data_IF_402932718911
#
_entry.id   IF_402932718911
#
_cell.length_a   1.000
_cell.length_b   1.000
_cell.length_c   1.000
_cell.angle_alpha   90.00
_cell.angle_beta   90.00
_cell.angle_gamma   90.00
#
_symmetry.space_group_name_H-M   'P 1'
#
loop_
_entity.id
_entity.type
_entity.pdbx_description
1 polymer ?
#
# COMPACT_ATOMS: atom_id res chain seq x y z
N UNK A 1 -34.57 8.54 -34.21
CA UNK A 1 -35.29 8.68 -32.27
C UNK A 1 -34.13 8.83 -31.65
N UNK A 2 -33.40 10.19 -31.48
CA UNK A 2 -32.85 10.69 -30.70
C UNK A 2 -33.31 11.01 -29.75
N UNK A 3 -33.22 10.49 -27.94
CA UNK A 3 -33.79 10.99 -26.87
C UNK A 3 -32.69 11.32 -26.13
N UNK A 4 -33.17 13.00 -26.06
CA UNK A 4 -31.75 13.66 -24.92
C UNK A 4 -32.59 13.51 -23.58
N UNK A 5 -31.82 13.01 -22.92
CA UNK A 5 -31.78 13.31 -21.39
C UNK A 5 -31.03 14.26 -20.87
N UNK A 6 -32.14 15.78 -20.39
CA UNK A 6 -31.71 16.37 -19.77
C UNK A 6 -31.09 16.10 -17.96
N UNK A 7 -29.78 16.01 -17.86
CA UNK A 7 -29.37 16.21 -16.54
C UNK A 7 -29.80 17.64 -15.56
N UNK A 8 -30.59 17.83 -14.89
CA UNK A 8 -30.63 19.30 -14.04
C UNK A 8 -29.63 18.60 -12.62
N UNK A 9 -28.43 19.61 -12.98
CA UNK A 9 -27.42 19.40 -11.70
C UNK A 9 -28.31 20.72 -10.77
N UNK A 10 -28.75 20.23 -9.41
CA UNK A 10 -29.27 21.47 -8.58
C UNK A 10 -28.23 21.98 -8.04
N UNK A 11 -27.58 23.06 -8.34
CA UNK A 11 -26.39 22.98 -7.45
C UNK A 11 -26.86 24.25 -5.72
N UNK A 12 -27.02 23.03 -5.14
CA UNK A 12 -27.14 23.77 -3.63
C UNK A 12 -25.79 24.42 -3.29
N UNK A 13 -26.19 25.58 -2.66
CA UNK A 13 -25.31 26.49 -2.64
C UNK A 13 -24.81 26.27 -0.80
N UNK A 14 -24.29 25.25 -0.39
CA UNK A 14 -23.98 25.25 0.95
C UNK A 14 -22.93 26.32 1.40
N UNK A 15 -23.52 26.92 2.30
CA UNK A 15 -23.32 28.19 3.17
C UNK A 15 -21.79 27.45 4.20
N UNK A 16 -20.81 27.39 3.27
CA UNK A 16 -19.49 26.86 4.53
C UNK A 16 -19.20 28.56 5.57
N UNK A 17 -20.10 27.97 6.80
CA UNK A 17 -19.57 29.53 7.64
C UNK A 17 -18.37 29.09 7.98
N UNK A 18 -16.99 29.54 7.29
CA UNK A 18 -15.58 29.80 7.71
C UNK A 18 -16.09 30.91 9.54
N UNK A 19 -15.35 29.69 10.18
CA UNK A 19 -15.37 30.48 11.60
C UNK A 19 -13.87 31.27 11.11
N UNK A 20 -13.75 32.84 11.25
CA UNK A 20 -12.77 33.41 11.03
C UNK A 20 -11.80 33.36 11.91
N UNK A 21 -10.51 32.87 11.80
CA UNK A 21 -9.30 33.38 12.52
C UNK A 21 -9.27 34.37 13.37
N UNK A 22 -8.99 34.20 14.80
CA UNK A 22 -9.33 35.78 15.66
C UNK A 22 -8.51 36.53 15.70
N UNK A 23 -9.25 37.33 14.50
CA UNK A 23 -8.59 39.10 13.99
C UNK A 23 -7.99 39.07 15.66
N UNK A 24 -7.11 39.14 15.55
CA UNK A 24 -6.35 40.20 16.53
C UNK A 24 -7.08 41.40 16.09
N UNK A 25 -8.28 42.10 16.98
CA UNK A 25 -9.15 43.32 16.78
C UNK A 25 -8.11 44.60 16.82
N UNK A 26 -7.53 44.79 16.04
CA UNK A 26 -7.03 46.36 15.29
C UNK A 26 -8.26 47.02 15.92
N UNK A 27 -7.65 47.48 17.49
CA UNK A 27 -8.40 49.16 18.10
C UNK A 27 -8.54 49.71 16.89
N UNK A 28 -9.94 50.18 17.01
CA UNK A 28 -10.81 50.96 15.45
C UNK A 28 -10.04 52.66 16.23
N UNK A 29 -9.70 52.43 17.01
CA UNK A 29 -9.98 53.86 17.51
C UNK A 29 -7.94 54.05 17.82
N UNK A 30 -7.26 55.43 17.44
CA UNK A 30 -6.05 55.95 17.65
C UNK A 30 -6.17 57.07 19.16
N UNK A 31 -5.73 56.34 20.17
CA UNK A 31 -6.03 56.96 21.40
C UNK A 31 -4.69 57.93 21.43
N UNK A 32 -5.37 59.26 21.40
CA UNK A 32 -4.81 60.51 22.24
C UNK A 32 -5.42 61.29 23.53
N UNK A 33 -4.43 61.87 23.88
CA UNK A 33 -4.65 62.67 25.40
C UNK A 33 -4.44 63.81 24.82
N UNK A 34 -5.60 65.07 25.96
CA UNK A 34 -5.25 66.35 25.69
C UNK A 34 -5.35 67.03 27.10
N UNK A 35 -4.51 67.34 27.60
CA UNK A 35 -4.61 68.50 28.96
C UNK A 35 -5.19 70.10 28.31
N UNK A 36 -6.19 70.15 29.15
CA UNK A 36 -6.41 71.57 28.88
C UNK A 36 -6.46 72.31 30.59
N UNK A 37 -5.89 73.47 30.21
CA UNK A 37 -6.14 74.33 31.22
C UNK A 37 -7.17 75.30 31.82
N UNK A 38 -7.32 74.96 33.01
CA UNK A 38 -8.94 76.03 33.52
C UNK A 38 -10.24 74.93 33.87
N UNK A 39 -9.89 74.77 35.41
CA UNK A 39 -11.33 75.23 36.14
C UNK A 39 -11.28 75.01 37.26
N UNK A 40 -12.14 74.93 37.93
CA UNK A 40 -11.84 75.22 39.83
C UNK A 40 -11.88 73.43 39.92
N UNK A 41 -10.83 73.55 41.02
CA UNK A 41 -10.81 71.47 41.35
C UNK A 41 -11.59 70.92 42.65
N UNK A 42 -12.58 70.34 42.46
CA UNK A 42 -13.70 69.52 42.98
C UNK A 42 -12.88 68.94 44.20
N UNK A 43 -11.25 68.94 44.48
CA UNK A 43 -10.73 67.59 44.47
C UNK A 43 -10.64 68.96 46.33
N UNK A 44 -11.07 68.23 47.37
CA UNK A 44 -10.98 69.12 49.00
C UNK A 44 -9.60 68.86 49.24
N UNK A 45 -9.25 70.28 49.32
CA UNK A 45 -7.80 70.55 50.08
C UNK A 45 -6.50 70.66 48.36
N UNK A 46 -6.98 70.92 47.77
CA UNK A 46 -5.94 71.76 46.95
C UNK A 46 -6.90 72.91 46.13
N UNK A 47 -5.98 74.65 46.28
CA UNK A 47 -5.90 75.45 45.75
C UNK A 47 -5.31 76.08 44.42
N UNK A 48 -5.57 76.40 43.48
CA UNK A 48 -5.78 76.75 42.35
C UNK A 48 -5.26 76.62 41.03
N UNK A 49 -4.81 75.71 40.80
CA UNK A 49 -4.79 75.40 39.31
C UNK A 49 -5.17 73.39 39.05
N UNK A 50 -5.98 72.83 38.80
CA UNK A 50 -5.87 71.67 37.86
C UNK A 50 -6.37 71.81 36.73
N UNK A 51 -5.67 70.79 36.06
CA UNK A 51 -5.73 70.47 34.85
C UNK A 51 -6.75 69.40 34.27
N UNK A 52 -7.37 70.00 33.41
CA UNK A 52 -8.40 68.64 32.76
C UNK A 52 -7.69 67.61 31.98
N UNK A 53 -7.35 66.39 32.33
CA UNK A 53 -7.32 64.98 31.07
C UNK A 53 -8.47 64.69 30.67
N UNK A 54 -8.05 64.72 29.39
CA UNK A 54 -9.21 63.79 28.44
C UNK A 54 -8.72 63.22 27.15
N UNK A 55 -8.93 61.88 27.27
CA UNK A 55 -8.59 60.97 26.52
C UNK A 55 -10.23 60.66 25.27
N UNK A 56 -9.54 60.94 24.02
CA UNK A 56 -9.79 61.15 22.59
C UNK A 56 -9.75 59.97 22.07
N UNK A 57 -10.58 58.64 21.54
CA UNK A 57 -10.31 57.74 20.50
C UNK A 57 -11.00 58.67 19.06
N UNK A 58 -10.22 58.43 18.41
CA UNK A 58 -10.14 58.64 16.78
C UNK A 58 -10.54 57.18 16.09
N UNK A 59 -11.80 57.70 15.66
CA UNK A 59 -12.00 56.39 14.65
C UNK A 59 -11.12 56.56 13.35
N UNK A 60 -10.63 55.28 13.13
CA UNK A 60 -9.49 55.23 12.14
C UNK A 60 -10.62 55.60 10.44
N UNK A 61 -11.88 54.66 10.40
CA UNK A 61 -12.48 54.87 9.11
C UNK A 61 -12.70 56.19 8.45
N UNK A 62 -13.81 57.05 9.53
CA UNK A 62 -13.95 58.49 9.80
C UNK A 62 -13.28 59.58 9.86
N UNK A 63 -12.44 59.38 10.76
CA UNK A 63 -11.46 60.47 11.16
C UNK A 63 -12.08 61.50 12.03
N UNK A 64 -13.64 61.09 12.99
CA UNK A 64 -13.96 61.41 13.78
C UNK A 64 -13.63 61.47 14.98
N UNK A 65 -13.56 62.51 16.19
CA UNK A 65 -12.77 62.24 17.71
C UNK A 65 -14.12 61.83 18.66
N UNK A 66 -14.08 61.16 19.26
CA UNK A 66 -14.82 61.10 20.51
C UNK A 66 -14.45 61.42 21.80
N UNK A 67 -14.58 61.68 22.68
CA UNK A 67 -14.35 62.01 24.06
C UNK A 67 -14.71 60.51 24.78
N UNK A 68 -13.86 60.00 24.99
CA UNK A 68 -13.92 58.58 25.98
C UNK A 68 -13.47 58.76 27.11
N UNK A 69 -13.23 59.74 27.87
CA UNK A 69 -13.35 60.29 29.50
C UNK A 69 -12.48 61.26 29.57
N UNK A 70 -12.58 61.84 30.82
CA UNK A 70 -12.71 63.39 31.23
C UNK A 70 -12.24 62.98 32.94
N UNK A 71 -10.81 63.52 32.86
CA UNK A 71 -11.22 63.58 34.96
C UNK A 71 -10.22 64.71 35.05
N UNK A 72 -10.38 65.32 36.24
CA UNK A 72 -9.40 66.15 37.44
C UNK A 72 -7.70 66.08 37.38
N UNK A 73 -7.32 66.79 36.72
CA UNK A 73 -5.35 66.00 36.65
C UNK A 73 -4.76 66.93 37.43
N UNK A 74 -4.98 66.95 38.86
CA UNK A 74 -3.80 68.12 39.67
C UNK A 74 -2.59 68.21 39.49
N UNK A 75 -2.19 67.31 38.65
CA UNK A 75 -0.29 67.29 38.32
C UNK A 75 0.19 67.37 37.17
N UNK A 76 -0.83 68.45 36.18
CA UNK A 76 -0.32 69.04 34.70
C UNK A 76 0.19 67.88 33.94
N UNK A 77 0.67 68.57 33.29
CA UNK A 77 1.15 67.18 31.62
C UNK A 77 2.25 66.34 32.24
N UNK A 78 1.77 65.44 32.31
CA UNK A 78 2.36 63.75 32.54
C UNK A 78 2.19 63.21 31.18
N UNK A 79 3.77 62.39 30.74
CA UNK A 79 3.71 61.15 29.90
C UNK A 79 2.41 59.93 29.86
N UNK A 80 2.05 59.83 28.34
CA UNK A 80 0.45 59.06 28.86
C UNK A 80 1.28 57.30 27.97
N UNK A 81 1.02 56.46 28.53
CA UNK A 81 1.04 55.35 28.25
C UNK A 81 -0.03 54.17 28.11
N UNK A 82 -0.17 53.81 26.66
CA UNK A 82 -1.78 52.96 26.58
C UNK A 82 -0.62 51.68 27.12
N UNK A 83 -1.31 50.40 27.16
CA UNK A 83 -1.01 49.16 27.52
C UNK A 83 -2.22 48.39 26.68
N UNK A 84 -1.87 47.84 25.70
CA UNK A 84 -2.44 47.18 24.54
C UNK A 84 -3.31 45.80 24.99
N UNK A 85 -2.44 45.12 26.13
CA UNK A 85 -2.55 44.11 26.49
C UNK A 85 -3.72 44.19 28.07
N UNK A 86 -3.52 45.49 28.66
CA UNK A 86 -4.80 45.33 29.41
C UNK A 86 -5.96 46.67 29.20
N UNK A 87 -5.55 46.95 28.27
CA UNK A 87 -6.59 48.21 27.49
C UNK A 87 -6.61 49.29 28.18
N UNK A 88 -5.55 49.59 29.09
CA UNK A 88 -5.15 50.84 30.41
C UNK A 88 -4.75 51.94 29.50
N UNK A 89 -5.31 53.18 30.10
CA UNK A 89 -4.23 54.26 29.48
C UNK A 89 -3.77 54.77 31.23
N UNK A 90 -2.49 54.40 31.10
CA UNK A 90 -1.46 55.10 32.49
C UNK A 90 -1.35 56.50 31.87
N UNK A 91 -1.41 57.80 33.03
CA UNK A 91 -0.95 58.47 32.62
C UNK A 91 0.13 59.12 33.75
N UNK A 92 1.08 59.15 33.49
CA UNK A 92 2.61 59.37 34.08
C UNK A 92 2.85 60.22 35.36
N UNK A 93 3.60 61.05 35.72
CA UNK A 93 3.70 61.00 37.06
C UNK A 93 3.74 62.53 37.06
N UNK A 94 2.51 63.42 37.26
CA UNK A 94 2.58 64.26 37.97
C UNK A 94 2.94 64.59 39.41
N UNK A 95 4.07 65.40 39.60
CA UNK A 95 4.60 65.60 40.95
C UNK A 95 4.28 65.91 42.12
N UNK A 96 3.75 65.55 43.41
CA UNK A 96 3.19 66.16 44.30
C UNK A 96 4.22 66.63 45.14
N UNK A 97 4.71 67.69 45.24
CA UNK A 97 5.68 68.68 46.49
C UNK A 97 4.95 68.86 47.55
N UNK A 98 5.99 67.56 48.16
CA UNK A 98 5.67 68.14 50.26
C UNK A 98 6.25 68.57 50.70
N UNK A 99 6.65 69.57 51.14
CA UNK A 99 7.60 70.46 52.14
C UNK A 99 8.46 69.41 53.34
N UNK A 100 8.09 68.71 53.55
CA UNK A 100 8.63 67.60 54.50
C UNK A 100 9.06 66.10 54.04
N UNK A 101 8.64 65.67 52.58
CA UNK A 101 9.02 64.37 52.14
C UNK A 101 9.39 64.42 50.44
N UNK A 102 9.65 65.82 49.84
CA UNK A 102 9.83 65.88 48.82
C UNK A 102 9.21 65.27 47.86
N UNK A 103 9.36 65.19 46.42
CA UNK A 103 8.47 65.04 45.38
C UNK A 103 8.09 63.15 45.62
N UNK A 104 6.53 63.30 45.21
CA UNK A 104 6.02 61.43 45.17
C UNK A 104 5.53 61.41 44.07
N UNK A 105 5.88 60.84 43.12
CA UNK A 105 5.31 60.64 41.86
C UNK A 105 3.94 59.86 41.83
N UNK A 106 2.43 60.37 41.21
CA UNK A 106 1.60 59.55 41.42
C UNK A 106 1.16 59.70 40.17
N UNK A 107 0.78 58.35 39.70
CA UNK A 107 -0.05 57.75 38.43
C UNK A 107 -1.48 57.72 38.94
N UNK A 108 -1.88 57.94 37.81
CA UNK A 108 -3.39 57.67 36.88
C UNK A 108 -3.49 56.73 36.25
N UNK A 109 -4.69 55.35 36.85
CA UNK A 109 -4.86 54.45 35.84
C UNK A 109 -6.19 54.88 35.52
N UNK A 110 -6.58 54.58 34.19
CA UNK A 110 -7.95 54.77 33.64
C UNK A 110 -7.83 53.62 32.70
N UNK A 111 -9.66 52.97 32.86
CA UNK A 111 -9.90 51.77 32.44
C UNK A 111 -10.80 51.78 31.30
N UNK A 112 -10.63 51.61 30.50
CA UNK A 112 -11.54 51.55 28.97
C UNK A 112 -12.81 50.70 29.76
N UNK A 113 -12.62 49.69 29.89
CA UNK A 113 -13.72 48.95 30.14
C UNK A 113 -14.53 49.44 31.03
N UNK A 114 -14.36 50.49 32.15
CA UNK A 114 -14.95 50.80 33.16
C UNK A 114 -14.65 51.95 33.28
N UNK A 115 -14.64 53.11 32.43
CA UNK A 115 -15.01 54.55 32.32
C UNK A 115 -15.45 55.31 33.34
N UNK A 116 -16.83 54.78 34.12
CA UNK A 116 -17.61 55.23 35.27
C UNK A 116 -16.73 54.94 36.78
N UNK A 117 -15.76 54.01 36.34
CA UNK A 117 -14.63 53.26 37.79
C UNK A 117 -14.00 54.57 38.23
N UNK A 118 -13.54 55.77 37.56
CA UNK A 118 -12.45 56.95 37.85
C UNK A 118 -11.47 56.30 37.46
N UNK A 119 -10.44 57.08 37.76
CA UNK A 119 -9.06 57.25 38.01
C UNK A 119 -8.49 56.30 38.96
N UNK A 120 -7.85 55.31 38.86
CA UNK A 120 -7.36 54.53 40.53
C UNK A 120 -5.65 55.71 40.58
N UNK A 121 -5.78 55.96 41.68
CA UNK A 121 -4.27 57.01 41.68
C UNK A 121 -3.12 55.76 42.67
N UNK A 122 -2.43 55.37 41.97
CA UNK A 122 -1.30 54.51 42.59
C UNK A 122 -0.22 55.54 43.10
N UNK A 123 -0.19 54.74 44.44
CA UNK A 123 1.09 55.88 44.95
C UNK A 123 2.13 54.92 44.92
N UNK A 124 3.69 55.60 44.17
CA UNK A 124 4.83 55.01 44.10
C UNK A 124 5.39 54.59 45.51
N UNK A 125 5.95 53.41 46.00
CA UNK A 125 6.11 53.49 47.13
C UNK A 125 7.61 53.99 47.72
N UNK A 126 8.15 54.70 46.77
CA UNK A 126 9.57 55.12 46.53
C UNK A 126 9.83 56.75 46.53
N UNK A 127 9.57 57.80 47.38
CA UNK A 127 10.31 58.77 47.12
C UNK A 127 11.70 58.61 47.17
N UNK A 128 12.14 59.16 45.62
CA UNK A 128 13.59 59.85 45.55
C UNK A 128 13.56 60.91 46.25
N UNK A 129 15.11 61.12 47.19
CA UNK A 129 15.17 62.11 48.05
C UNK A 129 16.07 63.27 47.36
N UNK A 130 16.04 63.06 46.06
CA UNK A 130 16.47 64.10 45.60
C UNK A 130 15.92 64.76 44.15
N UNK A 131 14.88 64.56 43.39
CA UNK A 131 14.53 65.38 42.70
C UNK A 131 14.95 64.91 41.21
N UNK A 132 15.66 63.52 41.10
CA UNK A 132 15.77 63.16 39.44
C UNK A 132 14.89 62.18 38.89
N UNK A 133 14.69 62.49 37.81
CA UNK A 133 13.37 62.15 36.99
C UNK A 133 13.24 60.74 37.17
N UNK A 134 11.75 60.04 37.42
CA UNK A 134 11.73 58.96 37.56
C UNK A 134 12.45 57.99 36.35
N UNK A 135 12.98 57.29 36.77
CA UNK A 135 13.52 55.85 35.75
C UNK A 135 12.66 55.02 34.88
N UNK A 136 11.76 55.33 33.91
CA UNK A 136 11.41 54.64 33.41
C UNK A 136 10.98 53.32 33.29
N UNK A 137 12.50 52.55 34.07
CA UNK A 137 12.54 51.10 33.94
C UNK A 137 11.63 50.38 34.85
N UNK A 138 11.37 51.55 36.35
CA UNK A 138 10.97 50.61 37.20
C UNK A 138 9.33 51.10 38.00
N UNK A 139 8.32 50.16 36.51
CA UNK A 139 7.11 49.40 36.93
C UNK A 139 7.46 48.03 37.70
N UNK A 140 7.53 47.47 38.24
CA UNK A 140 7.81 46.18 38.41
C UNK A 140 6.20 45.86 38.24
N UNK A 141 6.37 45.53 36.90
CA UNK A 141 4.70 43.93 36.44
C UNK A 141 5.54 42.78 37.57
N UNK A 142 5.18 42.64 38.12
CA UNK A 142 5.21 41.85 39.10
C UNK A 142 4.83 40.30 38.36
N UNK A 143 5.41 39.45 37.84
CA UNK A 143 5.41 38.12 36.68
C UNK A 143 4.34 37.41 37.30
N UNK A 144 3.12 37.48 37.98
CA UNK A 144 2.25 36.53 38.36
C UNK A 144 1.93 35.70 36.85
N UNK A 145 3.20 34.66 37.17
CA UNK A 145 2.90 33.40 36.49
C UNK A 145 2.55 33.62 35.10
N UNK A 146 2.88 33.95 33.89
CA UNK A 146 2.98 34.29 32.61
C UNK A 146 3.98 33.19 32.23
N UNK A 147 3.55 32.30 32.14
CA UNK A 147 4.56 31.42 31.92
C UNK A 147 4.72 31.71 30.21
N UNK A 148 5.92 32.02 29.80
CA UNK A 148 5.89 33.04 28.54
C UNK A 148 5.94 31.66 27.44
N UNK A 149 5.04 32.15 26.52
CA UNK A 149 4.62 30.89 25.58
C UNK A 149 5.53 30.59 24.66
N UNK A 150 6.26 31.55 24.46
CA UNK A 150 7.83 30.90 24.01
C UNK A 150 9.31 31.22 24.56
N UNK A 151 9.71 30.47 24.59
CA UNK A 151 11.01 30.35 25.51
C UNK A 151 12.20 30.20 24.76
N UNK A 152 13.60 31.17 24.56
CA UNK A 152 14.44 30.37 23.85
C UNK A 152 15.56 30.50 24.98
N UNK A 153 16.37 28.90 24.80
CA UNK A 153 17.11 28.87 25.99
C UNK A 153 18.41 28.69 25.58
N UNK A 154 18.96 29.29 26.29
CA UNK A 154 20.86 29.74 25.91
C UNK A 154 21.35 29.33 24.81
N UNK A 155 20.96 27.63 25.08
CA UNK A 155 21.74 26.47 23.78
C UNK A 155 21.00 26.54 22.20
N UNK A 156 20.09 27.77 22.56
CA UNK A 156 19.61 27.87 20.87
C UNK A 156 18.04 26.90 20.76
N UNK A 157 17.10 26.32 21.80
CA UNK A 157 16.08 25.71 21.65
C UNK A 157 15.11 26.99 21.77
N UNK A 158 13.93 26.86 20.40
CA UNK A 158 13.11 27.55 21.51
C UNK A 158 12.02 26.59 21.97
N UNK A 159 11.38 26.96 22.88
CA UNK A 159 10.07 25.95 24.15
C UNK A 159 8.83 27.30 23.38
N UNK A 160 8.00 26.13 22.79
CA UNK A 160 6.62 26.78 23.38
C UNK A 160 5.76 26.21 24.70
N UNK A 161 5.45 27.37 25.65
CA UNK A 161 4.86 26.45 26.78
C UNK A 161 5.88 25.73 27.53
N UNK A 162 5.33 25.46 28.90
CA UNK A 162 5.95 25.20 29.85
C UNK A 162 6.49 23.37 29.56
N UNK A 163 5.31 22.34 29.28
CA UNK A 163 5.01 21.08 28.49
C UNK A 163 5.38 21.65 27.24
N UNK A 164 6.83 21.32 26.68
CA UNK A 164 7.15 22.56 25.18
C UNK A 164 7.13 21.80 24.50
N UNK A 165 6.86 21.67 23.32
CA UNK A 165 6.91 21.74 22.01
C UNK A 165 8.27 22.60 21.63
N UNK A 166 9.39 21.99 21.12
CA UNK A 166 10.89 22.63 21.21
C UNK A 166 11.29 22.48 19.49
N UNK A 167 11.74 23.47 18.83
CA UNK A 167 12.51 23.59 17.97
C UNK A 167 13.91 24.29 17.59
N UNK A 168 14.66 23.72 16.90
CA UNK A 168 15.91 24.19 16.66
C UNK A 168 16.29 24.02 15.20
N UNK A 169 17.24 24.57 14.76
CA UNK A 169 18.01 24.48 13.56
C UNK A 169 19.29 23.89 14.22
N UNK A 170 19.87 22.18 13.18
CA UNK A 170 21.21 22.26 13.63
C UNK A 170 21.32 21.43 12.15
N UNK A 171 22.53 21.65 11.04
CA UNK A 171 23.62 21.30 10.26
C UNK A 171 22.22 22.04 9.11
N UNK A 172 21.23 22.57 8.97
CA UNK A 172 20.26 22.86 8.05
C UNK A 172 18.94 21.95 7.95
N UNK A 173 18.91 21.46 9.18
CA UNK A 173 17.82 20.36 9.91
C UNK A 173 16.79 21.61 10.41
N UNK A 174 15.67 21.77 10.83
CA UNK A 174 14.83 21.80 11.54
C UNK A 174 14.33 20.87 12.13
N UNK A 175 14.78 20.51 13.47
CA UNK A 175 14.56 20.05 14.03
C UNK A 175 13.19 19.70 15.20
N UNK A 176 12.29 19.05 15.39
CA UNK A 176 11.36 19.43 16.29
C UNK A 176 10.65 18.17 17.35
N UNK A 177 11.02 18.42 18.26
CA UNK A 177 10.62 17.40 19.12
C UNK A 177 9.63 17.96 20.50
N UNK A 178 9.47 16.90 21.35
CA UNK A 178 8.70 17.58 22.69
C UNK A 178 9.25 16.71 24.13
N UNK A 179 8.76 17.85 25.25
CA UNK A 179 9.38 17.45 26.54
C UNK A 179 8.00 17.85 27.16
N UNK A 180 8.32 17.28 28.64
CA UNK A 180 7.11 17.39 29.51
C UNK A 180 8.00 18.08 31.03
N UNK A 181 7.33 18.61 32.23
CA UNK A 181 7.81 19.39 33.02
C UNK A 181 9.19 19.22 33.62
N UNK A 182 9.29 17.93 33.50
CA UNK A 182 10.79 17.00 33.77
C UNK A 182 11.67 17.06 33.00
N UNK A 183 11.81 17.70 31.87
CA UNK A 183 12.34 17.71 30.66
C UNK A 183 12.83 15.90 29.92
N UNK A 184 11.76 15.02 30.12
CA UNK A 184 11.31 13.80 29.77
C UNK A 184 10.65 14.11 28.29
N UNK A 185 11.44 12.60 27.34
CA UNK A 185 10.89 13.47 25.86
C UNK A 185 9.65 12.68 25.88
N UNK A 186 8.54 12.93 25.08
CA UNK A 186 7.10 13.17 25.03
C UNK A 186 7.05 12.78 23.90
N UNK A 187 6.04 11.92 22.92
CA UNK A 187 5.81 11.72 21.65
C UNK A 187 4.63 12.93 21.36
N UNK A 188 4.74 13.34 20.00
CA UNK A 188 3.75 14.30 19.27
C UNK A 188 2.26 13.62 18.78
N UNK A 189 1.82 13.64 19.93
CA UNK A 189 0.33 12.84 18.50
C UNK A 189 -0.50 13.78 17.98
N UNK A 190 -1.26 13.84 16.77
CA UNK A 190 -1.84 14.97 16.18
C UNK A 190 -3.58 14.90 16.81
N UNK A 191 -3.86 15.26 17.60
CA UNK A 191 -5.60 14.68 17.67
C UNK A 191 -6.30 16.15 17.14
N UNK A 192 -7.52 15.67 17.77
CA UNK A 192 -8.62 16.65 17.67
C UNK A 192 -8.98 16.48 16.11
N UNK A 193 -8.90 15.54 15.22
CA UNK A 193 -9.10 15.11 13.96
C UNK A 193 -8.63 15.88 13.08
N UNK A 194 -6.91 16.58 13.50
CA UNK A 194 -6.14 17.37 12.91
C UNK A 194 -5.03 16.17 12.12
N UNK A 195 -4.09 16.78 10.83
CA UNK A 195 -3.52 15.23 10.20
C UNK A 195 -2.24 16.56 10.25
N UNK A 196 -1.24 15.55 9.58
CA UNK A 196 0.28 16.55 9.57
C UNK A 196 -0.15 16.07 8.26
N UNK A 197 0.14 16.88 7.27
CA UNK A 197 -0.03 17.79 5.84
C UNK A 197 1.49 17.92 5.58
N UNK A 198 1.82 17.24 4.05
CA UNK A 198 3.08 17.69 3.28
C UNK A 198 2.24 18.14 2.08
N UNK A 199 3.04 20.01 1.48
CA UNK A 199 2.11 20.35 0.75
C UNK A 199 0.77 20.35 0.22
N UNK A 200 0.00 20.47 1.35
CA UNK A 200 -1.67 20.14 1.75
C UNK A 200 -2.15 18.39 1.35
N UNK A 201 -1.29 17.50 1.68
CA UNK A 201 -1.63 16.52 1.60
C UNK A 201 -1.29 15.44 2.85
N UNK A 202 -2.10 14.65 3.03
CA UNK A 202 -2.25 13.82 4.26
C UNK A 202 -1.23 12.76 4.47
N UNK A 203 -0.12 12.64 5.28
CA UNK A 203 0.86 11.83 5.05
C UNK A 203 0.09 10.32 6.06
N UNK A 204 -1.05 10.67 6.91
CA UNK A 204 -1.66 9.45 7.14
C UNK A 204 -1.92 8.59 5.99
N UNK A 205 -3.04 9.62 5.49
CA UNK A 205 -3.98 9.07 4.00
C UNK A 205 -2.98 8.24 2.91
N UNK A 206 -1.89 8.86 2.76
CA UNK A 206 -0.65 8.17 1.85
C UNK A 206 -0.14 7.08 2.94
N UNK A 207 0.07 6.66 3.99
CA UNK A 207 0.38 5.70 4.62
C UNK A 207 -0.17 4.39 4.59
N UNK A 208 -1.96 5.05 4.78
CA UNK A 208 -3.21 4.08 4.33
C UNK A 208 -3.41 3.58 3.13
N UNK A 209 -2.95 4.33 2.19
CA UNK A 209 -3.09 3.52 0.68
C UNK A 209 -2.07 3.02 0.12
N UNK A 210 -0.71 3.34 0.75
CA UNK A 210 0.70 2.22 0.41
C UNK A 210 -0.14 0.90 1.41
N UNK A 211 -0.25 0.70 2.72
CA UNK A 211 -0.60 -0.32 3.48
C UNK A 211 -1.46 -1.57 2.25
N UNK A 212 -2.57 -0.78 1.66
CA UNK A 212 -3.64 -1.85 1.05
C UNK A 212 -2.70 -1.30 -0.62
N UNK A 213 -2.31 -0.69 -1.29
CA UNK A 213 -1.09 -1.24 -1.88
C UNK A 213 -0.16 -2.41 -1.71
N UNK A 214 0.84 -2.99 -0.69
CA UNK A 214 0.59 -3.69 -0.01
C UNK A 214 0.15 -5.23 0.23
N UNK A 215 -1.19 -4.89 0.39
CA UNK A 215 -1.96 -6.12 0.56
C UNK A 215 -2.30 -6.26 -0.70
N UNK A 216 -2.37 -5.71 -1.58
CA UNK A 216 -3.21 -6.40 -3.09
C UNK A 216 -1.41 -6.96 -3.57
N UNK A 217 -0.60 -6.13 -3.44
CA UNK A 217 0.71 -7.05 -4.16
C UNK A 217 0.77 -8.30 -3.30
N UNK A 218 0.60 -8.48 -1.86
CA UNK A 218 0.51 -9.96 -1.23
C UNK A 218 -0.39 -10.57 -2.30
N UNK A 219 -1.35 -10.38 -2.29
CA UNK A 219 -2.89 -11.49 -3.29
C UNK A 219 -2.17 -11.24 -4.57
N UNK A 220 -1.33 -10.55 -5.27
CA UNK A 220 -1.10 -10.95 -6.61
C UNK A 220 0.45 -12.01 -6.72
N UNK A 221 0.93 -11.93 -5.40
CA UNK A 221 1.98 -12.76 -5.61
C UNK A 221 1.49 -14.12 -4.81
N UNK A 222 0.77 -14.04 -3.99
CA UNK A 222 0.20 -15.24 -4.20
C UNK A 222 -0.46 -16.28 -4.97
N UNK A 223 -1.23 -15.77 -5.82
CA UNK A 223 -1.72 -16.26 -7.17
C UNK A 223 -0.50 -16.18 -8.16
N UNK A 224 0.52 -15.73 -8.21
CA UNK A 224 1.43 -15.89 -9.00
C UNK A 224 2.20 -16.89 -8.80
N UNK A 225 2.24 -17.36 -7.19
CA UNK A 225 3.26 -18.53 -6.95
C UNK A 225 1.95 -20.17 -7.20
N UNK A 226 0.82 -19.28 -7.26
CA UNK A 226 0.04 -20.70 -8.16
C UNK A 226 -0.26 -21.17 -8.97
N UNK A 227 -0.17 -19.91 -9.61
CA UNK A 227 0.14 -20.38 -11.28
C UNK A 227 1.63 -20.82 -11.57
N UNK A 228 2.91 -20.06 -10.77
CA UNK A 228 3.84 -20.75 -11.03
C UNK A 228 3.68 -22.67 -11.02
N UNK A 229 3.36 -22.95 -9.64
CA UNK A 229 3.29 -24.31 -9.30
C UNK A 229 1.98 -25.00 -10.81
N UNK A 230 1.46 -24.71 -10.99
CA UNK A 230 0.29 -25.17 -12.05
C UNK A 230 1.08 -25.33 -13.37
N UNK A 231 1.67 -24.20 -13.77
CA UNK A 231 2.47 -24.42 -14.69
C UNK A 231 3.55 -25.54 -14.55
N UNK A 232 4.71 -25.67 -13.48
CA UNK A 232 5.50 -26.52 -13.68
C UNK A 232 4.74 -28.10 -13.64
N UNK A 233 3.57 -27.88 -12.69
CA UNK A 233 3.28 -29.30 -13.04
C UNK A 233 2.48 -30.18 -14.58
N UNK A 234 2.21 -28.85 -15.32
CA UNK A 234 1.84 -28.75 -16.48
C UNK A 234 2.98 -29.17 -17.28
N UNK A 235 4.10 -28.73 -17.22
CA UNK A 235 5.35 -28.84 -18.23
C UNK A 235 5.88 -30.29 -17.78
N UNK A 236 5.56 -30.87 -16.68
CA UNK A 236 5.93 -31.97 -16.25
C UNK A 236 5.07 -32.93 -17.36
N UNK A 237 3.31 -32.42 -16.92
CA UNK A 237 2.88 -33.35 -17.52
C UNK A 237 2.93 -33.01 -19.50
N UNK A 238 2.76 -32.22 -19.87
CA UNK A 238 3.42 -32.12 -20.98
C UNK A 238 4.92 -33.28 -21.30
N UNK A 239 6.13 -32.86 -20.78
CA UNK A 239 6.89 -34.31 -20.38
C UNK A 239 6.87 -35.52 -20.87
N UNK A 240 5.81 -35.97 -19.84
CA UNK A 240 4.98 -37.66 -19.79
C UNK A 240 4.29 -37.81 -20.95
N UNK A 241 3.71 -36.56 -21.15
CA UNK A 241 2.79 -37.00 -22.97
C UNK A 241 4.37 -37.32 -23.60
N UNK A 242 4.86 -36.66 -23.86
CA UNK A 242 5.73 -36.93 -24.95
C UNK A 242 7.09 -38.11 -24.55
N UNK A 243 7.15 -38.59 -23.58
CA UNK A 243 7.87 -39.63 -22.88
C UNK A 243 7.03 -40.88 -23.98
N UNK A 244 5.72 -41.00 -22.86
CA UNK A 244 5.13 -41.85 -23.57
C UNK A 244 4.56 -42.11 -25.14
N UNK A 245 4.39 -40.98 -25.96
CA UNK A 245 4.79 -40.92 -27.58
C UNK A 245 6.14 -41.64 -28.26
N UNK A 246 7.18 -41.42 -27.14
CA UNK A 246 8.33 -41.59 -27.86
C UNK A 246 8.68 -42.55 -27.80
N UNK A 247 8.16 -44.12 -27.01
CA UNK A 247 7.79 -45.13 -27.17
C UNK A 247 6.80 -46.04 -28.01
N UNK A 248 6.35 -44.80 -28.80
CA UNK A 248 5.27 -45.86 -29.60
C UNK A 248 5.80 -46.10 -31.55
N UNK A 249 5.55 -47.06 -31.60
CA UNK A 249 6.49 -47.39 -33.17
C UNK A 249 6.59 -46.59 -33.96
N UNK A 250 7.56 -46.20 -34.75
CA UNK A 250 7.84 -45.31 -35.67
C UNK A 250 7.92 -45.46 -36.82
N UNK A 251 7.78 -47.10 -36.93
CA UNK A 251 8.10 -47.54 -38.66
C UNK A 251 7.15 -49.20 -37.83
N UNK A 252 6.82 -49.68 -39.49
CA UNK A 252 5.95 -51.11 -38.91
C UNK A 252 7.15 -52.08 -40.44
N UNK A 253 8.48 -52.47 -39.12
CA UNK A 253 8.73 -53.36 -39.90
C UNK A 253 8.75 -55.01 -40.53
N UNK A 254 8.17 -55.54 -39.54
CA UNK A 254 7.74 -57.22 -39.82
C UNK A 254 6.44 -57.01 -39.81
N UNK A 255 5.68 -56.09 -40.52
CA UNK A 255 4.05 -55.87 -40.60
C UNK A 255 3.58 -54.81 -41.55
N UNK A 256 2.83 -54.95 -41.97
CA UNK A 256 2.07 -53.48 -43.14
C UNK A 256 1.30 -52.81 -41.79
N UNK A 257 0.90 -53.52 -40.34
CA UNK A 257 0.59 -52.04 -39.81
C UNK A 257 1.19 -52.73 -38.36
N UNK A 258 1.72 -51.74 -37.20
CA UNK A 258 2.59 -52.22 -36.13
C UNK A 258 1.71 -51.38 -34.91
N UNK A 259 0.99 -51.79 -33.90
CA UNK A 259 -0.08 -50.73 -32.79
C UNK A 259 1.02 -50.80 -31.58
N UNK A 260 1.25 -49.76 -30.74
CA UNK A 260 1.55 -50.10 -29.12
C UNK A 260 1.26 -49.14 -28.71
N UNK A 261 1.47 -49.10 -27.53
CA UNK A 261 1.25 -48.55 -26.00
C UNK A 261 2.45 -48.19 -25.32
N UNK A 262 2.69 -46.96 -24.97
CA UNK A 262 3.60 -46.28 -24.62
C UNK A 262 3.18 -45.20 -22.77
N UNK A 263 3.96 -45.50 -22.29
CA UNK A 263 4.01 -44.74 -21.01
C UNK A 263 5.10 -43.75 -20.68
N UNK A 264 4.76 -42.84 -19.71
CA UNK A 264 5.89 -41.70 -19.89
C UNK A 264 5.88 -40.87 -18.45
N UNK A 265 6.76 -41.05 -17.93
CA UNK A 265 6.76 -40.37 -16.43
C UNK A 265 7.69 -39.06 -16.20
N UNK A 266 7.60 -38.05 -15.69
CA UNK A 266 8.27 -37.09 -15.71
C UNK A 266 7.97 -36.50 -14.09
N UNK A 267 8.39 -36.34 -13.29
CA UNK A 267 8.24 -35.07 -11.66
C UNK A 267 7.13 -35.31 -11.33
N UNK A 268 6.83 -36.68 -11.24
CA UNK A 268 5.41 -37.05 -10.39
C UNK A 268 4.04 -36.87 -11.48
N UNK A 269 4.45 -37.06 -12.81
CA UNK A 269 3.37 -36.84 -13.82
C UNK A 269 3.31 -38.05 -14.62
N UNK A 270 2.61 -38.59 -14.84
CA UNK A 270 2.74 -40.30 -15.47
C UNK A 270 1.41 -39.89 -16.79
N UNK A 271 1.86 -40.20 -17.79
CA UNK A 271 1.00 -39.97 -18.88
C UNK A 271 0.75 -42.00 -19.81
N UNK A 272 0.05 -41.82 -20.82
CA UNK A 272 0.01 -42.97 -21.89
C UNK A 272 -0.48 -42.74 -22.97
N UNK A 273 0.70 -43.38 -23.91
CA UNK A 273 0.24 -42.84 -25.01
C UNK A 273 0.18 -44.36 -26.08
N UNK A 274 -0.80 -43.98 -27.01
CA UNK A 274 -1.33 -45.16 -28.08
C UNK A 274 -0.90 -44.73 -29.24
N UNK A 275 -0.32 -45.68 -30.01
CA UNK A 275 -0.33 -45.53 -31.68
C UNK A 275 0.18 -46.55 -32.89
N UNK A 276 0.38 -46.15 -33.97
CA UNK A 276 0.31 -47.22 -34.40
C UNK A 276 1.51 -46.44 -35.87
N UNK A 277 2.58 -47.55 -36.63
CA UNK A 277 2.94 -47.06 -37.64
C UNK A 277 2.33 -47.91 -38.92
N UNK A 278 2.29 -47.67 -39.89
CA UNK A 278 1.57 -48.27 -41.19
C UNK A 278 3.03 -48.20 -42.36
N UNK A 279 3.21 -49.00 -43.25
CA UNK A 279 3.95 -49.48 -43.79
C UNK A 279 3.06 -49.03 -45.06
N UNK A 280 3.22 -48.19 -46.12
CA UNK A 280 2.54 -47.72 -47.43
C UNK A 280 3.55 -48.55 -48.33
N UNK A 281 4.79 -48.29 -48.58
CA UNK A 281 5.84 -49.63 -49.11
C UNK A 281 7.24 -49.62 -48.65
N UNK A 282 8.33 -50.04 -49.40
CA UNK A 282 9.33 -50.93 -48.88
C UNK A 282 10.21 -49.42 -48.48
N UNK A 283 9.57 -48.00 -48.75
CA UNK A 283 10.53 -47.00 -48.68
C UNK A 283 9.59 -45.85 -47.59
N UNK A 284 8.15 -45.76 -47.76
CA UNK A 284 7.92 -44.97 -47.10
C UNK A 284 6.23 -45.74 -46.07
N UNK A 285 7.34 -45.25 -44.72
CA UNK A 285 5.61 -45.64 -43.55
C UNK A 285 5.56 -44.36 -43.11
N UNK A 286 4.24 -43.99 -42.39
CA UNK A 286 3.63 -43.18 -41.63
C UNK A 286 3.35 -44.11 -40.19
N UNK A 287 3.26 -42.72 -39.28
CA UNK A 287 3.32 -43.32 -38.11
C UNK A 287 2.16 -42.03 -37.71
N UNK A 288 1.42 -42.58 -36.21
CA UNK A 288 0.30 -42.03 -35.85
C UNK A 288 0.07 -42.28 -34.41
N UNK A 289 -0.19 -41.55 -33.30
CA UNK A 289 -0.58 -41.53 -31.91
C UNK A 289 -0.77 -40.20 -31.36
N UNK A 290 -1.39 -40.96 -29.87
CA UNK A 290 -1.91 -40.21 -29.43
C UNK A 290 -1.69 -40.30 -27.71
N UNK A 291 -1.42 -39.73 -26.79
CA UNK A 291 -1.26 -39.51 -25.91
C UNK A 291 -1.75 -38.97 -24.57
N UNK A 292 -1.95 -39.46 -23.21
CA UNK A 292 -3.04 -38.54 -22.27
C UNK A 292 -2.18 -38.59 -21.22
N UNK A 293 -2.15 -37.62 -20.58
CA UNK A 293 -1.90 -37.61 -19.22
C UNK A 293 -2.70 -37.51 -17.60
N UNK A 294 -2.27 -38.61 -16.61
CA UNK A 294 -2.94 -38.62 -15.65
C UNK A 294 -2.64 -37.58 -14.84
N UNK A 295 -3.67 -37.13 -14.18
CA UNK A 295 -3.66 -36.19 -12.96
C UNK A 295 -4.47 -34.54 -13.41
N UNK A 296 -5.19 -34.90 -14.32
CA UNK A 296 -5.79 -33.55 -14.85
C UNK A 296 -5.15 -32.48 -15.42
N UNK A 297 -6.08 -31.72 -16.27
CA UNK A 297 -5.69 -30.26 -16.70
C UNK A 297 -4.80 -29.37 -15.54
N UNK A 298 -3.75 -28.42 -15.38
CA UNK A 298 -3.31 -27.63 -14.71
C UNK A 298 -3.45 -26.02 -15.67
N UNK A 299 -4.35 -25.40 -14.67
CA UNK A 299 -4.43 -23.60 -15.48
C UNK A 299 -3.37 -22.94 -14.97
N UNK A 300 -3.10 -22.49 -15.43
CA UNK A 300 -1.60 -20.68 -14.98
C UNK A 300 -2.48 -19.62 -15.71
N UNK A 301 -2.31 -18.69 -14.54
CA UNK A 301 -2.85 -17.13 -15.32
C UNK A 301 -4.40 -17.43 -16.06
N UNK A 302 -3.99 -16.97 -17.51
CA UNK A 302 -5.30 -16.98 -18.20
C UNK A 302 -5.20 -18.14 -19.43
N UNK A 303 -4.50 -19.27 -19.18
CA UNK A 303 -4.19 -20.06 -19.98
C UNK A 303 -4.19 -21.24 -19.10
N UNK A 304 -4.52 -22.46 -20.41
CA UNK A 304 -4.58 -23.95 -19.67
C UNK A 304 -3.70 -24.95 -20.53
N UNK A 305 -3.25 -25.86 -19.55
CA UNK A 305 -2.44 -27.01 -20.21
C UNK A 305 -3.28 -27.89 -20.47
N UNK A 306 -3.36 -28.37 -21.97
CA UNK A 306 -3.91 -29.80 -22.36
C UNK A 306 -3.06 -30.99 -21.45
N UNK A 307 -4.95 -32.18 -21.60
CA UNK A 307 -4.14 -33.20 -21.37
C UNK A 307 -3.72 -34.24 -22.26
N UNK A 308 -4.39 -33.92 -23.30
CA UNK A 308 -3.92 -34.93 -24.83
C UNK A 308 -3.19 -34.11 -25.76
N UNK A 309 -2.36 -35.02 -26.05
CA UNK A 309 -1.09 -34.76 -27.07
C UNK A 309 -1.39 -36.15 -28.14
N UNK A 310 -1.27 -35.00 -29.21
CA UNK A 310 -1.17 -35.98 -30.64
C UNK A 310 0.56 -35.68 -31.46
N UNK A 311 0.77 -37.08 -32.19
CA UNK A 311 1.96 -36.80 -32.44
C UNK A 311 1.74 -37.74 -34.26
N UNK A 312 2.03 -37.23 -35.24
CA UNK A 312 1.92 -37.59 -36.03
C UNK A 312 3.11 -37.48 -37.10
N UNK A 313 3.62 -38.49 -38.10
CA UNK A 313 4.73 -37.84 -38.95
C UNK A 313 4.77 -39.47 -40.30
N UNK A 314 6.05 -39.26 -40.68
CA UNK A 314 6.69 -40.40 -41.74
C UNK A 314 7.93 -40.46 -41.79
N UNK A 315 8.66 -42.02 -42.12
CA UNK A 315 10.01 -42.57 -41.89
C UNK A 315 10.07 -42.53 -44.22
N UNK A 316 10.95 -42.08 -44.32
CA UNK A 316 11.50 -42.42 -45.70
C UNK A 316 12.73 -43.07 -45.43
N UNK A 317 12.99 -44.37 -46.26
CA UNK A 317 14.10 -44.99 -46.57
C UNK A 317 14.79 -44.56 -47.69
N UNK A 318 16.04 -44.22 -47.61
CA UNK A 318 17.10 -43.73 -48.42
C UNK A 318 18.35 -44.63 -48.68
N UNK A 319 18.40 -44.85 -49.90
CA UNK A 319 19.60 -45.91 -50.18
C UNK A 319 19.21 -47.00 -50.72
N UNK A 320 20.26 -48.18 -51.23
CA UNK A 320 19.55 -49.84 -51.59
C UNK A 320 18.64 -50.32 -50.90
N UNK A 321 17.58 -50.77 -50.74
CA UNK A 321 16.72 -51.60 -50.43
C UNK A 321 17.21 -53.44 -50.30
N UNK A 322 18.16 -53.65 -49.68
CA UNK A 322 18.39 -55.13 -49.73
C UNK A 322 17.13 -56.11 -50.07
N UNK A 323 16.95 -56.95 -51.10
CA UNK A 323 15.78 -57.54 -51.75
C UNK A 323 16.29 -58.80 -50.52
N UNK A 324 15.25 -59.57 -49.78
CA UNK A 324 15.93 -60.73 -49.16
C UNK A 324 16.22 -61.47 -50.21
N UNK A 325 17.60 -61.91 -49.45
CA UNK A 325 18.32 -63.34 -50.71
C UNK A 325 17.77 -64.34 -51.11
N UNK A 326 17.70 -64.60 -52.28
CA UNK A 326 17.43 -66.05 -52.68
C UNK A 326 17.38 -67.35 -51.77
N UNK A 327 18.76 -67.11 -50.98
CA UNK A 327 19.12 -68.36 -50.85
C UNK A 327 18.25 -69.40 -49.09
N UNK A 328 17.39 -67.65 -49.03
CA UNK A 328 16.60 -68.41 -47.62
C UNK A 328 15.63 -69.19 -48.02
N UNK A 329 14.83 -68.77 -49.53
CA UNK A 329 13.24 -69.22 -50.17
C UNK A 329 13.79 -70.92 -50.58
N UNK A 330 14.94 -71.05 -51.33
CA UNK A 330 15.43 -72.48 -51.73
C UNK A 330 15.28 -73.45 -50.05
N UNK A 331 15.81 -72.71 -48.85
CA UNK A 331 15.90 -73.58 -47.52
C UNK A 331 14.60 -74.13 -47.25
N UNK A 332 13.88 -72.60 -47.32
CA UNK A 332 12.46 -73.31 -46.83
C UNK A 332 11.85 -74.12 -47.91
N UNK A 333 11.56 -74.09 -49.07
CA UNK A 333 11.42 -75.01 -49.95
C UNK A 333 12.05 -75.87 -49.94
N UNK A 334 12.89 -76.36 -49.62
CA UNK A 334 13.45 -77.92 -49.40
C UNK A 334 13.18 -78.45 -48.14
N UNK A 335 13.19 -77.24 -46.66
CA UNK A 335 12.55 -78.28 -45.76
C UNK A 335 10.89 -78.53 -46.03
N UNK A 336 10.36 -77.86 -46.88
CA UNK A 336 8.73 -78.25 -47.07
C UNK A 336 8.58 -79.21 -48.14
N UNK A 337 9.10 -79.08 -48.72
CA UNK A 337 9.45 -80.74 -49.23
C UNK A 337 9.72 -81.78 -49.02
N UNK A 338 10.68 -81.85 -47.80
CA UNK A 338 11.19 -82.91 -46.71
C UNK A 338 9.83 -83.07 -46.12
N UNK A 339 9.15 -81.65 -45.46
CA UNK A 339 8.46 -82.36 -44.40
C UNK A 339 6.83 -83.09 -45.23
N UNK A 340 6.46 -82.70 -46.50
CA UNK A 340 5.90 -83.24 -47.06
C UNK A 340 5.94 -84.81 -47.67
N UNK A 341 7.37 -85.39 -47.89
CA UNK A 341 7.33 -86.42 -47.75
C UNK A 341 7.28 -87.49 -47.11
N UNK A 342 7.87 -86.77 -45.94
CA UNK A 342 7.37 -87.32 -44.24
C UNK A 342 6.38 -87.82 -44.14
N UNK A 343 5.25 -86.61 -44.31
CA UNK A 343 4.43 -86.74 -44.18
C UNK A 343 3.36 -87.75 -45.26
N UNK A 344 3.63 -87.95 -46.40
CA UNK A 344 3.38 -88.88 -47.88
C UNK A 344 3.31 -90.61 -46.89
N UNK A 345 4.72 -91.12 -46.35
CA UNK A 345 5.16 -91.79 -45.78
C UNK A 345 4.28 -91.97 -44.47
N UNK A 346 4.45 -91.12 -43.48
CA UNK A 346 3.92 -91.62 -42.41
C UNK A 346 2.13 -91.92 -42.73
N UNK A 347 1.79 -91.43 -44.27
CA UNK A 347 0.18 -91.46 -44.26
C UNK A 347 -0.08 -92.85 -45.16
N UNK A 348 0.87 -93.43 -45.85
CA UNK A 348 1.42 -94.94 -46.18
C UNK A 348 1.67 -95.76 -44.79
N UNK A 349 2.19 -95.50 -43.62
CA UNK A 349 2.10 -96.23 -42.89
C UNK A 349 0.51 -96.30 -42.21
N UNK A 350 0.21 -95.05 -41.85
CA UNK A 350 -0.69 -95.56 -41.17
C UNK A 350 -2.01 -96.02 -42.09
N UNK A 351 -2.46 -96.33 -43.35
CA UNK A 351 -2.82 -97.38 -44.00
C UNK A 351 -2.55 -98.57 -43.61
N UNK A 352 -1.55 -98.89 -43.72
CA UNK A 352 -0.89 -100.26 -43.50
C UNK A 352 -1.35 -100.85 -42.38
N UNK A 353 -1.02 -99.84 -41.48
CA UNK A 353 -1.56 -100.18 -39.81
C UNK A 353 -3.27 -100.52 -40.16
N UNK A 354 -4.14 -99.69 -40.89
CA UNK A 354 -5.15 -99.72 -40.49
C UNK A 354 -5.57 -100.96 -41.06
N UNK A 355 -4.80 -101.53 -42.40
CA UNK A 355 -5.05 -102.72 -43.04
C UNK A 355 -4.84 -104.24 -42.17
N UNK A 356 -3.26 -103.66 -41.27
CA UNK A 356 -3.30 -104.69 -40.18
C UNK A 356 -4.48 -105.09 -39.37
N UNK A 357 -5.30 -104.09 -38.60
CA UNK A 357 -5.92 -103.61 -37.69
C UNK A 357 -7.09 -104.87 -38.34
N UNK A 358 -7.92 -104.24 -39.74
CA UNK A 358 -9.00 -104.82 -40.22
C UNK A 358 -8.89 -106.70 -40.44
N UNK A 359 -7.53 -107.13 -40.63
CA UNK A 359 -6.87 -108.47 -40.75
C UNK A 359 -6.99 -109.27 -39.41
N UNK A 360 -6.43 -108.13 -38.57
CA UNK A 360 -7.16 -108.81 -37.04
C UNK A 360 -8.46 -108.87 -36.52
N UNK A 361 -9.21 -108.04 -36.98
CA UNK A 361 -10.62 -107.59 -36.56
C UNK A 361 -11.33 -109.25 -37.17
N UNK A 362 -11.48 -109.33 -38.28
CA UNK A 362 -11.49 -110.55 -39.08
C UNK A 362 -11.17 -111.87 -38.49
N UNK A 363 -10.26 -112.27 -37.76
CA UNK A 363 -9.67 -112.94 -37.23
C UNK A 363 -10.48 -112.78 -36.08
N UNK A 364 -10.59 -112.15 -35.01
CA UNK A 364 -11.36 -112.09 -33.70
C UNK A 364 -12.52 -112.06 -33.66
N UNK A 365 -13.93 -111.90 -34.71
CA UNK A 365 -14.90 -112.34 -35.33
C UNK A 365 -15.34 -113.40 -35.85
N UNK A 366 -14.16 -114.31 -36.20
CA UNK A 366 -14.33 -115.70 -36.51
C UNK A 366 -14.57 -115.99 -37.97
N UNK A 367 -14.36 -114.75 -38.67
CA UNK A 367 -15.05 -114.74 -40.04
C UNK A 367 -13.70 -115.80 -41.52
N UNK A 368 -12.06 -115.50 -40.49
CA UNK A 368 -10.94 -117.14 -41.02
C UNK A 368 -10.41 -117.02 -40.10
N UNK A 369 -9.54 -118.36 -40.40
CA UNK A 369 -8.99 -118.95 -40.13
C UNK A 369 -7.22 -118.80 -39.96
N UNK A 370 -6.21 -118.60 -38.66
CA UNK A 370 -5.41 -118.36 -38.79
C UNK A 370 -4.26 -118.81 -39.88
N UNK A 371 -4.27 -120.40 -40.37
CA UNK A 371 -4.04 -120.33 -41.34
C UNK A 371 -3.95 -120.41 -42.52
N UNK A 372 -4.80 -119.16 -43.31
CA UNK A 372 -4.63 -118.48 -43.99
C UNK A 372 -4.05 -117.00 -44.58
N UNK A 373 -2.97 -116.65 -43.36
CA UNK A 373 -2.50 -114.99 -43.60
C UNK A 373 -1.05 -115.71 -43.22
N UNK A 374 -0.20 -116.59 -43.55
CA UNK A 374 1.13 -116.81 -43.65
C UNK A 374 1.68 -116.21 -42.44
N UNK A 375 1.52 -116.23 -41.35
CA UNK A 375 2.20 -116.45 -40.31
C UNK A 375 2.26 -117.27 -39.72
N UNK A 376 3.59 -118.28 -39.21
CA UNK A 376 4.10 -118.80 -38.35
C UNK A 376 4.84 -118.25 -37.18
#
# INVERSE_FOLDING_TARGET
MKRKSLLFIAFILGSFSCKPAVSQTVDPYLLFTSTQDGANCSIPGQSDSCWKQRVYGVDQDTGESVLLGEWDNPYGDGDTFYDVYTERLVVGPGNDWNPDSGYTPKFAVWDRNNPSAGVTFLNSPTALPNGEGVDSKLIPFSPGAISSPVTVKPNGDIHIGENSLITRERGGVQQLFATDANSDPIDIDITNGSDLLINGRSVQGQIDDNAQDIVNNRKNIETNRGNINDLGSGVAGATALTAALSSLPVVADDAPLSCGVGTGGYSSRFAMGIGCAARLNERLSINVGGSHVFGGSSNYGGGSLDTVALRSGFVFKLGAIPKASTSHEDQLQSQLDGVKQENAAIRQENQDLLARIERLEAIALGKRSLSDIGLR
#
